data_IF_807300275011
#
_entry.id   IF_807300275011
#
_cell.length_a   1.000
_cell.length_b   1.000
_cell.length_c   1.000
_cell.angle_alpha   90.00
_cell.angle_beta   90.00
_cell.angle_gamma   90.00
#
_symmetry.space_group_name_H-M   'P 1'
#
loop_
_entity.id
_entity.type
_entity.pdbx_description
1 polymer ?
#
# COMPACT_ATOMS: atom_id res chain seq x y z
N UNK A 1 -12.19 55.81 -16.97
CA UNK A 1 -10.65 54.72 -17.51
C UNK A 1 -11.00 54.43 -18.68
N UNK A 2 -9.66 53.97 -19.01
CA UNK A 2 -9.66 53.90 -20.82
C UNK A 2 -9.92 51.94 -20.98
N UNK A 3 -10.67 51.33 -21.75
CA UNK A 3 -10.59 50.00 -21.92
C UNK A 3 -8.86 49.73 -22.09
N UNK A 4 -8.24 49.79 -22.31
CA UNK A 4 -7.08 49.65 -22.85
C UNK A 4 -6.04 49.18 -21.10
N UNK A 5 -6.61 50.26 -20.05
CA UNK A 5 -6.14 50.28 -18.87
C UNK A 5 -6.51 48.89 -17.99
N UNK A 6 -7.70 48.53 -18.34
CA UNK A 6 -8.73 47.84 -17.79
C UNK A 6 -7.83 46.15 -18.29
N UNK A 7 -7.87 46.19 -19.47
CA UNK A 7 -7.13 44.81 -20.36
C UNK A 7 -5.63 44.16 -20.00
N UNK A 8 -4.86 46.08 -19.76
CA UNK A 8 -3.28 45.85 -19.45
C UNK A 8 -3.34 45.15 -17.70
N UNK A 9 -4.53 45.49 -16.61
CA UNK A 9 -4.65 44.69 -15.29
C UNK A 9 -4.93 43.38 -15.35
N UNK A 10 -5.71 43.14 -15.93
CA UNK A 10 -6.65 41.66 -16.30
C UNK A 10 -5.15 40.58 -16.91
N UNK A 11 -4.35 41.57 -17.81
CA UNK A 11 -3.08 40.42 -18.29
C UNK A 11 -2.12 40.57 -16.69
N UNK A 12 -1.75 41.72 -16.28
CA UNK A 12 -1.02 41.82 -15.11
C UNK A 12 -1.38 40.17 -14.04
N UNK A 13 -2.41 40.67 -14.05
CA UNK A 13 -2.94 39.64 -12.76
C UNK A 13 -2.83 38.23 -13.30
N UNK A 14 -3.38 37.79 -14.65
CA UNK A 14 -3.09 36.81 -14.97
C UNK A 14 -2.05 36.08 -15.03
N UNK A 15 -1.03 37.13 -15.66
CA UNK A 15 0.23 36.58 -15.86
C UNK A 15 0.90 36.24 -14.12
N UNK A 16 0.62 36.91 -12.95
CA UNK A 16 1.05 36.67 -11.61
C UNK A 16 0.47 35.07 -11.40
N UNK A 17 -1.28 35.16 -11.85
CA UNK A 17 -1.73 33.94 -11.28
C UNK A 17 -0.52 32.53 -11.97
N UNK A 18 -0.66 32.65 -12.88
CA UNK A 18 0.11 31.80 -13.96
C UNK A 18 1.37 31.49 -13.27
N UNK A 19 2.15 32.54 -13.14
CA UNK A 19 3.34 32.81 -12.55
C UNK A 19 3.62 31.51 -11.18
N UNK A 20 2.78 31.78 -10.18
CA UNK A 20 2.73 31.34 -8.89
C UNK A 20 2.42 29.78 -9.26
N UNK A 21 1.63 29.51 -9.94
CA UNK A 21 1.08 27.94 -10.91
C UNK A 21 1.88 27.49 -11.16
N UNK A 22 2.89 27.83 -12.21
CA UNK A 22 4.62 27.68 -12.85
C UNK A 22 5.01 27.14 -11.66
N UNK A 23 5.08 27.82 -10.69
CA UNK A 23 6.10 27.58 -9.54
C UNK A 23 5.81 26.44 -8.33
N UNK A 24 4.48 25.89 -8.19
CA UNK A 24 4.11 25.22 -7.75
C UNK A 24 3.75 24.16 -8.35
N UNK A 25 3.65 23.56 -9.03
CA UNK A 25 3.49 22.73 -9.78
C UNK A 25 4.37 21.31 -10.02
N UNK A 26 5.78 22.03 -10.23
CA UNK A 26 7.10 21.37 -10.50
C UNK A 26 7.16 20.48 -9.13
N UNK A 27 7.03 20.97 -7.90
CA UNK A 27 6.68 20.37 -6.80
C UNK A 27 5.87 19.81 -6.11
N UNK A 28 5.06 19.84 -6.56
CA UNK A 28 3.53 18.88 -6.40
C UNK A 28 4.10 17.81 -7.30
N UNK A 29 4.38 17.75 -8.33
CA UNK A 29 4.86 16.33 -9.41
C UNK A 29 6.02 15.95 -8.61
N UNK A 30 7.09 16.21 -8.08
CA UNK A 30 8.39 15.63 -7.33
C UNK A 30 7.31 14.93 -6.17
N UNK A 31 6.68 15.99 -5.62
CA UNK A 31 5.97 15.01 -4.41
C UNK A 31 5.26 13.84 -4.44
N UNK A 32 4.34 13.73 -5.99
CA UNK A 32 3.56 12.68 -6.15
C UNK A 32 4.41 11.56 -6.59
N UNK A 33 5.82 11.79 -7.16
CA UNK A 33 6.56 11.53 -7.57
C UNK A 33 7.42 10.28 -6.86
N UNK A 34 8.12 11.10 -5.21
CA UNK A 34 7.92 10.18 -4.37
C UNK A 34 7.07 9.70 -4.11
N UNK A 35 5.92 9.88 -3.40
CA UNK A 35 5.13 8.99 -3.18
C UNK A 35 4.76 7.67 -4.44
N UNK A 36 5.02 7.68 -5.21
CA UNK A 36 4.69 6.95 -6.50
C UNK A 36 6.24 5.74 -6.07
N UNK A 37 7.23 6.10 -5.33
CA UNK A 37 8.46 5.20 -5.91
C UNK A 37 8.56 4.65 -3.87
N UNK A 38 7.59 5.51 -2.97
CA UNK A 38 7.71 4.99 -2.06
C UNK A 38 6.55 3.71 -2.02
N UNK A 39 5.63 4.13 -2.39
CA UNK A 39 4.23 2.98 -3.07
C UNK A 39 4.81 1.94 -4.06
N UNK A 40 6.14 1.74 -4.54
CA UNK A 40 6.83 0.87 -5.14
C UNK A 40 7.55 -0.01 -4.35
N UNK A 41 8.33 0.48 -3.61
CA UNK A 41 9.38 0.00 -2.99
C UNK A 41 8.32 -0.81 -1.37
N UNK A 42 7.36 -0.49 -1.20
CA UNK A 42 6.53 -0.78 0.16
C UNK A 42 6.33 -1.89 -0.62
N UNK A 43 4.98 -2.06 -1.97
CA UNK A 43 5.03 -3.47 -2.50
C UNK A 43 5.76 -4.36 -2.87
N UNK A 44 6.62 -3.82 -2.79
CA UNK A 44 7.95 -4.91 -3.42
C UNK A 44 8.44 -5.59 -2.18
N UNK A 45 8.07 -4.75 -1.00
CA UNK A 45 9.04 -5.28 0.36
C UNK A 45 7.73 -6.56 0.53
N UNK A 46 6.51 -5.80 0.90
CA UNK A 46 5.58 -6.77 1.12
C UNK A 46 5.45 -8.14 0.39
N UNK A 47 5.56 -7.76 -0.48
CA UNK A 47 5.45 -9.58 -1.70
C UNK A 47 6.82 -10.03 -1.41
N UNK A 48 7.52 -9.37 -0.88
CA UNK A 48 8.92 -10.38 -0.57
C UNK A 48 8.92 -11.09 0.31
N UNK A 49 8.35 -10.39 1.67
CA UNK A 49 7.77 -11.07 3.14
C UNK A 49 7.31 -12.23 2.80
N UNK A 50 5.86 -11.78 1.93
CA UNK A 50 4.91 -12.86 1.30
C UNK A 50 5.36 -14.01 0.95
N UNK A 51 6.13 -13.71 -0.27
CA UNK A 51 7.04 -15.12 -0.75
C UNK A 51 7.88 -16.09 0.17
N UNK A 52 8.49 -14.97 0.89
CA UNK A 52 9.23 -15.77 2.13
C UNK A 52 8.56 -16.68 3.17
N UNK A 53 7.49 -16.25 3.53
CA UNK A 53 6.35 -16.69 4.74
C UNK A 53 5.21 -18.39 3.95
N UNK A 54 5.39 -18.17 2.64
CA UNK A 54 4.83 -18.82 1.44
C UNK A 54 5.99 -20.43 1.81
N UNK A 55 6.72 -19.99 1.56
CA UNK A 55 7.88 -20.60 1.45
C UNK A 55 8.59 -21.73 2.82
N UNK A 56 8.51 -20.80 3.81
CA UNK A 56 8.01 -21.54 5.03
C UNK A 56 7.01 -22.52 5.57
N UNK A 57 5.89 -21.80 5.36
CA UNK A 57 4.57 -22.43 5.21
C UNK A 57 4.92 -23.72 4.46
N UNK A 58 5.10 -23.66 3.01
CA UNK A 58 5.12 -25.08 2.20
C UNK A 58 6.37 -25.92 3.39
N UNK A 59 7.20 -25.28 3.53
CA UNK A 59 8.38 -26.38 4.09
C UNK A 59 7.73 -27.30 5.18
N UNK A 60 7.00 -26.28 6.45
CA UNK A 60 6.56 -27.42 6.90
C UNK A 60 5.57 -28.14 7.15
N UNK A 61 4.19 -27.34 5.73
CA UNK A 61 3.08 -28.70 5.37
C UNK A 61 3.64 -29.98 4.56
N UNK A 62 4.86 -29.91 3.98
CA UNK A 62 5.23 -31.18 3.29
C UNK A 62 6.16 -31.76 4.61
N UNK A 63 6.70 -31.62 5.72
CA UNK A 63 7.68 -32.07 6.49
C UNK A 63 6.03 -32.86 7.69
N UNK A 64 5.35 -31.91 7.39
CA UNK A 64 3.96 -32.52 8.64
C UNK A 64 3.51 -33.49 8.09
N UNK A 65 2.70 -33.48 6.37
CA UNK A 65 2.21 -34.46 5.72
C UNK A 65 3.00 -36.18 5.80
N UNK A 66 4.43 -35.79 5.62
CA UNK A 66 5.15 -36.99 5.48
C UNK A 66 4.95 -37.69 6.89
N UNK A 67 5.33 -36.25 7.84
CA UNK A 67 5.05 -37.53 9.62
C UNK A 67 3.95 -37.89 9.60
N UNK A 68 2.59 -37.57 8.87
CA UNK A 68 1.41 -37.97 9.39
C UNK A 68 1.34 -39.43 8.64
N UNK A 69 1.40 -39.62 7.48
CA UNK A 69 1.82 -40.65 6.52
C UNK A 69 2.63 -42.16 7.06
N UNK A 70 3.41 -41.23 7.98
CA UNK A 70 4.42 -41.77 9.18
C UNK A 70 4.04 -43.06 9.79
N UNK A 71 2.97 -41.81 10.81
CA UNK A 71 2.26 -42.61 11.81
C UNK A 71 1.26 -43.50 11.83
N UNK A 72 0.49 -42.86 10.37
CA UNK A 72 -1.12 -43.76 10.04
C UNK A 72 -0.36 -44.72 9.52
N UNK A 73 0.54 -44.69 8.94
CA UNK A 73 1.24 -46.59 8.54
C UNK A 73 1.82 -47.08 9.74
N UNK A 74 1.78 -46.75 10.86
CA UNK A 74 2.79 -47.25 12.07
C UNK A 74 1.11 -47.85 12.89
N UNK A 75 0.12 -46.51 13.10
CA UNK A 75 -0.85 -46.94 13.48
C UNK A 75 -1.65 -48.54 13.09
N UNK A 76 -1.55 -48.44 11.78
CA UNK A 76 -2.07 -50.16 10.95
C UNK A 76 -1.19 -51.27 11.34
N UNK A 77 0.41 -51.25 11.28
CA UNK A 77 1.08 -52.26 12.03
C UNK A 77 0.87 -53.02 13.01
N UNK A 78 0.76 -54.25 13.14
CA UNK A 78 0.44 -55.28 14.08
C UNK A 78 1.57 -55.57 14.79
N UNK A 79 3.11 -55.00 14.54
CA UNK A 79 4.27 -55.42 14.87
C UNK A 79 5.20 -54.33 14.98
N UNK A 80 5.40 -53.85 16.23
CA UNK A 80 6.02 -53.05 15.92
C UNK A 80 7.51 -52.45 16.66
N UNK A 81 8.76 -52.94 16.06
CA UNK A 81 9.67 -52.08 16.92
C UNK A 81 10.26 -51.59 17.70
N UNK A 82 10.72 -51.53 18.94
CA UNK A 82 11.27 -50.61 19.70
C UNK A 82 11.91 -49.17 18.96
N UNK A 83 12.84 -49.66 18.26
CA UNK A 83 14.05 -49.20 17.46
C UNK A 83 13.03 -48.09 16.36
N UNK A 84 11.92 -48.97 15.89
CA UNK A 84 11.22 -47.53 14.53
C UNK A 84 10.28 -47.31 15.44
N UNK A 85 9.98 -47.09 16.70
CA UNK A 85 9.04 -46.20 17.30
C UNK A 85 9.75 -45.39 17.85
N UNK A 86 11.37 -45.36 18.41
CA UNK A 86 12.05 -44.72 18.97
C UNK A 86 12.50 -43.72 17.97
N UNK A 87 12.46 -44.07 16.74
CA UNK A 87 13.00 -43.28 15.39
C UNK A 87 11.83 -42.62 14.99
N UNK A 88 10.26 -43.12 15.25
CA UNK A 88 9.50 -41.85 15.30
C UNK A 88 9.01 -41.33 16.12
N UNK A 89 9.34 -41.34 17.12
CA UNK A 89 9.80 -40.40 18.72
C UNK A 89 10.33 -39.06 18.09
N UNK A 90 11.82 -39.61 17.51
CA UNK A 90 12.60 -38.45 17.17
C UNK A 90 12.03 -37.59 15.71
N UNK A 91 11.46 -38.18 15.05
CA UNK A 91 10.65 -37.64 13.79
C UNK A 91 9.90 -36.60 14.49
N UNK A 92 8.87 -37.02 15.32
CA UNK A 92 7.69 -36.07 16.40
C UNK A 92 8.44 -34.86 16.72
N UNK A 93 9.41 -34.97 17.82
CA UNK A 93 10.40 -34.53 18.41
C UNK A 93 10.97 -33.19 17.60
N UNK A 94 11.48 -33.98 16.40
CA UNK A 94 11.85 -32.46 15.20
C UNK A 94 11.06 -31.64 14.98
N UNK A 95 9.89 -32.43 14.24
CA UNK A 95 8.74 -31.73 13.45
C UNK A 95 8.15 -30.68 14.56
N UNK A 96 7.92 -31.01 15.72
CA UNK A 96 7.86 -30.05 16.84
C UNK A 96 8.55 -28.97 17.10
N UNK A 97 9.74 -29.29 17.05
CA UNK A 97 10.78 -28.01 17.11
C UNK A 97 10.81 -27.07 16.03
N UNK A 98 10.55 -27.42 14.34
CA UNK A 98 10.67 -26.73 13.35
C UNK A 98 9.07 -26.42 13.28
N UNK A 99 8.38 -26.59 13.64
CA UNK A 99 6.94 -26.17 13.74
C UNK A 99 6.81 -24.73 14.68
N UNK A 100 7.56 -25.28 16.02
CA UNK A 100 7.59 -23.94 17.22
C UNK A 100 8.83 -22.94 16.38
N UNK A 101 9.49 -23.58 15.82
CA UNK A 101 10.59 -21.81 15.52
C UNK A 101 9.87 -21.30 14.21
N UNK A 102 9.27 -22.31 13.05
CA UNK A 102 8.25 -21.83 12.32
C UNK A 102 7.06 -20.91 12.80
N UNK A 103 6.25 -20.99 13.69
CA UNK A 103 5.52 -20.28 14.47
C UNK A 103 6.24 -18.90 14.94
N UNK A 104 7.36 -18.93 15.08
CA UNK A 104 8.39 -17.49 15.80
C UNK A 104 8.78 -16.86 14.21
N UNK A 105 9.13 -17.78 13.16
CA UNK A 105 9.30 -16.97 12.15
C UNK A 105 7.98 -16.04 11.48
N UNK A 106 6.85 -16.63 11.16
CA UNK A 106 5.79 -16.07 10.96
C UNK A 106 5.35 -14.54 11.57
N UNK A 107 5.61 -14.86 13.23
CA UNK A 107 5.30 -13.81 13.67
C UNK A 107 6.62 -12.59 13.62
N UNK A 108 7.64 -13.26 13.42
CA UNK A 108 8.02 -11.59 12.59
C UNK A 108 8.07 -11.17 11.65
N UNK A 109 7.68 -11.96 10.63
CA UNK A 109 7.37 -11.93 9.01
C UNK A 109 5.96 -10.59 9.29
N UNK A 110 4.91 -11.47 10.07
CA UNK A 110 4.20 -10.09 10.31
C UNK A 110 4.28 -8.85 11.04
N UNK A 111 5.06 -9.30 12.22
CA UNK A 111 5.66 -7.54 12.95
C UNK A 111 6.39 -6.53 11.34
N UNK A 112 6.94 -7.22 10.62
CA UNK A 112 7.88 -6.71 9.56
C UNK A 112 6.64 -6.16 8.31
N UNK A 113 6.04 -6.80 7.63
CA UNK A 113 4.41 -6.48 7.00
C UNK A 113 4.22 -5.31 8.06
N UNK A 114 3.73 -5.34 9.35
CA UNK A 114 3.34 -4.54 10.13
C UNK A 114 3.93 -3.17 10.03
N UNK A 115 5.07 -3.20 10.44
CA UNK A 115 6.37 -2.10 10.48
C UNK A 115 6.42 -1.29 8.96
N UNK A 116 6.41 -2.39 8.05
CA UNK A 116 6.06 -1.75 6.42
C UNK A 116 5.08 -0.53 5.99
N UNK A 117 4.28 -0.28 7.81
CA UNK A 117 3.09 0.42 7.53
C UNK A 117 3.63 2.06 6.89
N UNK A 118 4.66 2.04 7.53
CA UNK A 118 5.55 3.42 8.00
C UNK A 118 5.34 4.34 6.59
N UNK A 119 5.70 3.64 5.32
CA UNK A 119 5.39 4.13 4.23
C UNK A 119 3.44 4.79 3.96
N UNK A 120 2.86 3.84 4.26
CA UNK A 120 1.28 4.69 4.29
C UNK A 120 1.28 6.61 4.84
N UNK A 121 1.75 6.17 6.34
CA UNK A 121 1.46 7.60 6.78
C UNK A 121 3.04 8.67 6.02
N UNK A 122 4.08 8.82 5.82
CA UNK A 122 4.86 9.64 4.88
C UNK A 122 3.75 9.96 3.58
N UNK A 123 3.49 8.53 2.79
CA UNK A 123 2.90 8.94 1.55
C UNK A 123 1.68 9.88 1.51
N UNK A 124 0.63 9.53 3.08
CA UNK A 124 -0.88 10.04 3.47
C UNK A 124 -0.45 11.58 3.39
N UNK A 125 0.61 12.02 4.28
CA UNK A 125 1.26 13.20 4.89
C UNK A 125 1.84 13.83 3.06
N UNK A 126 2.32 13.42 2.00
CA UNK A 126 2.61 14.03 1.04
C UNK A 126 1.53 14.08 0.10
N UNK A 127 0.24 13.50 -0.23
CA UNK A 127 -0.36 13.65 -0.67
C UNK A 127 -1.10 14.77 -0.40
N UNK A 128 -1.43 14.98 1.23
CA UNK A 128 -1.94 16.17 2.03
C UNK A 128 -1.29 17.60 1.68
N UNK A 129 0.32 17.27 1.47
CA UNK A 129 0.41 18.92 0.93
C UNK A 129 0.46 18.94 -0.03
N UNK A 130 0.23 17.98 -1.31
CA UNK A 130 0.22 17.91 -2.91
C UNK A 130 -1.54 18.57 -2.76
N UNK A 131 -2.46 18.24 -1.95
CA UNK A 131 -3.66 18.63 -1.99
C UNK A 131 -4.15 19.87 -1.35
N UNK A 132 -3.19 20.22 -0.65
CA UNK A 132 -3.40 21.47 0.10
C UNK A 132 -2.39 22.77 -1.03
N UNK A 133 -1.93 22.25 -1.85
CA UNK A 133 -1.20 23.27 -3.07
C UNK A 133 -2.15 22.77 -4.17
N UNK A 134 -2.69 22.13 -4.75
CA UNK A 134 -3.92 22.47 -5.39
C UNK A 134 -5.02 23.23 -5.03
N UNK A 135 -5.84 23.10 -3.55
CA UNK A 135 -6.45 23.98 -3.11
C UNK A 135 -6.06 25.20 -3.13
N UNK A 136 -5.20 25.74 -3.05
CA UNK A 136 -4.39 26.93 -3.26
C UNK A 136 -4.52 27.94 -4.69
N UNK A 137 -4.00 26.67 -5.43
CA UNK A 137 -4.01 27.29 -6.66
C UNK A 137 -4.87 27.39 -7.76
N UNK A 138 -6.03 25.76 -7.17
CA UNK A 138 -7.60 26.29 -7.52
C UNK A 138 -7.93 27.34 -8.12
N UNK A 139 -8.48 28.24 -6.51
CA UNK A 139 -9.77 28.80 -7.19
C UNK A 139 -9.05 30.71 -7.63
N UNK A 140 -7.74 30.91 -7.41
CA UNK A 140 -7.15 32.14 -8.36
C UNK A 140 -6.88 31.53 -10.37
N UNK A 141 -7.53 30.41 -10.51
CA UNK A 141 -7.14 29.74 -12.25
C UNK A 141 -8.42 29.74 -12.26
N UNK A 142 -9.56 29.68 -11.25
CA UNK A 142 -11.06 30.05 -11.50
C UNK A 142 -11.74 31.41 -11.89
N UNK A 143 -11.23 32.16 -11.07
CA UNK A 143 -11.30 33.15 -10.86
C UNK A 143 -10.62 33.99 -12.73
N UNK A 144 -9.56 33.31 -13.22
CA UNK A 144 -8.60 34.17 -14.30
C UNK A 144 -9.80 33.52 -15.53
N UNK A 145 -10.38 32.22 -15.42
CA UNK A 145 -11.33 31.16 -16.36
C UNK A 145 -12.32 32.49 -16.54
N UNK A 146 -13.25 32.70 -15.53
CA UNK A 146 -14.38 33.49 -15.71
C UNK A 146 -14.28 34.63 -16.02
N UNK A 147 -13.16 35.48 -15.60
CA UNK A 147 -12.70 36.81 -16.09
C UNK A 147 -12.49 36.96 -17.76
N UNK A 148 -12.39 35.57 -18.29
CA UNK A 148 -12.27 35.64 -19.95
C UNK A 148 -13.38 35.50 -20.92
N UNK A 149 -13.68 36.10 -21.79
CA UNK A 149 -15.33 36.45 -22.74
C UNK A 149 -15.48 34.90 -23.39
N UNK A 150 -16.45 34.92 -23.24
CA UNK A 150 -16.51 33.46 -23.21
C UNK A 150 -16.51 32.29 -24.65
N UNK A 151 -16.07 33.51 -25.58
CA UNK A 151 -15.35 33.63 -27.19
C UNK A 151 -14.23 32.67 -27.10
N UNK A 152 -13.30 32.53 -26.05
CA UNK A 152 -11.79 31.89 -25.72
C UNK A 152 -12.09 30.65 -25.35
N UNK A 153 -13.48 29.68 -24.83
CA UNK A 153 -13.44 28.39 -24.09
C UNK A 153 -14.28 27.40 -24.85
N UNK A 154 -12.40 27.25 -25.73
CA UNK A 154 -13.31 25.44 -26.20
C UNK A 154 -13.76 24.60 -25.17
N UNK A 155 -15.07 23.57 -25.61
CA UNK A 155 -15.46 22.23 -25.43
C UNK A 155 -14.39 21.95 -24.38
N UNK A 156 -14.53 21.56 -22.96
CA UNK A 156 -14.06 20.44 -22.20
C UNK A 156 -14.00 19.16 -22.02
N UNK A 157 -13.30 18.73 -23.56
CA UNK A 157 -13.17 17.66 -23.81
C UNK A 157 -12.64 16.64 -23.00
N UNK A 158 -13.06 16.20 -21.69
CA UNK A 158 -11.73 14.93 -21.74
C UNK A 158 -11.83 15.19 -19.92
N UNK A 159 -13.80 15.31 -19.29
CA UNK A 159 -13.19 14.60 -18.04
C UNK A 159 -12.78 13.53 -17.21
N UNK A 160 -11.36 13.67 -17.00
CA UNK A 160 -10.93 12.89 -16.28
C UNK A 160 -11.74 12.21 -14.59
N UNK A 161 -12.35 11.18 -15.56
CA UNK A 161 -13.52 10.69 -14.58
C UNK A 161 -12.72 10.62 -13.18
N UNK A 162 -12.89 11.12 -12.29
CA UNK A 162 -12.19 11.32 -11.08
C UNK A 162 -12.28 9.90 -10.60
N UNK A 163 -11.27 9.07 -9.68
CA UNK A 163 -11.02 8.35 -9.08
C UNK A 163 -12.52 7.71 -8.77
N UNK A 164 -13.13 6.64 -8.83
CA UNK A 164 -14.19 5.76 -8.62
C UNK A 164 -13.45 5.13 -7.51
N UNK A 165 -13.10 5.50 -6.29
CA UNK A 165 -13.50 4.33 -5.38
C UNK A 165 -14.82 3.89 -5.16
N UNK A 166 -15.32 2.88 -4.57
CA UNK A 166 -16.30 2.33 -3.76
C UNK A 166 -15.97 3.10 -2.90
N UNK A 167 -17.18 3.23 -2.39
CA UNK A 167 -17.39 3.87 -0.92
C UNK A 167 -17.06 3.37 0.39
N UNK A 168 -16.22 2.39 0.18
CA UNK A 168 -14.90 1.83 1.11
C UNK A 168 -13.80 2.56 0.74
N UNK A 169 -13.78 3.51 1.11
CA UNK A 169 -12.28 3.98 1.49
C UNK A 169 -11.83 3.23 2.74
N UNK A 170 -11.20 2.22 3.16
CA UNK A 170 -11.02 1.22 4.01
C UNK A 170 -10.61 2.29 5.09
N UNK A 171 -11.51 2.47 6.42
CA UNK A 171 -10.98 2.94 7.28
C UNK A 171 -10.11 2.72 7.80
N UNK A 172 -9.11 3.39 9.01
CA UNK A 172 -8.43 2.79 9.63
C UNK A 172 -8.85 1.79 10.60
N UNK A 173 -10.23 1.55 10.99
CA UNK A 173 -10.80 0.79 12.15
C UNK A 173 -11.28 -0.32 11.63
N UNK A 174 -10.95 -0.14 10.19
CA UNK A 174 -11.41 -1.59 9.25
C UNK A 174 -10.12 -2.39 9.01
N UNK A 175 -8.76 -1.90 9.80
CA UNK A 175 -7.47 -2.79 9.89
C UNK A 175 -7.51 -3.15 10.91
N UNK A 176 -7.95 -2.36 11.80
CA UNK A 176 -7.82 -2.83 13.38
C UNK A 176 -9.04 -4.04 13.65
N UNK A 177 -10.15 -4.02 12.61
CA UNK A 177 -10.78 -5.14 13.12
C UNK A 177 -10.26 -6.51 12.28
N UNK A 178 -9.63 -5.76 10.77
CA UNK A 178 -8.83 -7.39 10.50
C UNK A 178 -8.00 -7.68 11.45
N UNK A 179 -7.15 -7.23 11.91
CA UNK A 179 -6.11 -7.67 13.07
C UNK A 179 -7.14 -8.33 14.24
N UNK A 180 -8.05 -7.89 14.98
CA UNK A 180 -8.32 -8.38 15.34
C UNK A 180 -9.05 -9.94 14.84
N UNK A 181 -9.71 -10.23 13.99
CA UNK A 181 -10.31 -11.11 13.12
C UNK A 181 -8.91 -12.16 13.02
N UNK A 182 -7.92 -11.91 12.63
CA UNK A 182 -6.64 -12.74 12.65
C UNK A 182 -6.27 -13.24 14.08
N UNK A 183 -6.32 -12.46 15.03
CA UNK A 183 -5.80 -13.46 16.19
C UNK A 183 -5.31 -12.27 17.27
N UNK A 184 -4.72 -11.06 16.60
CA UNK A 184 -4.06 -10.18 17.29
C UNK A 184 -4.74 -9.33 18.73
#
# INVERSE_FOLDING_TARGET
MSDASIQTQIKADAAQILHNVAAELPDARERLAYVRSMTEQAATKVLNLVEAAQEDAEAVRKKGRALSDALNRLALSTNISQDRARALMKLCAAYAADAASFAAREKSLHTEIMMSQDFQDLSGQVINKVSKMLERVEPPLNDLISSLPASSMAPATDHLGGVQTPDKALKQDDVDDLLASLGF
#
